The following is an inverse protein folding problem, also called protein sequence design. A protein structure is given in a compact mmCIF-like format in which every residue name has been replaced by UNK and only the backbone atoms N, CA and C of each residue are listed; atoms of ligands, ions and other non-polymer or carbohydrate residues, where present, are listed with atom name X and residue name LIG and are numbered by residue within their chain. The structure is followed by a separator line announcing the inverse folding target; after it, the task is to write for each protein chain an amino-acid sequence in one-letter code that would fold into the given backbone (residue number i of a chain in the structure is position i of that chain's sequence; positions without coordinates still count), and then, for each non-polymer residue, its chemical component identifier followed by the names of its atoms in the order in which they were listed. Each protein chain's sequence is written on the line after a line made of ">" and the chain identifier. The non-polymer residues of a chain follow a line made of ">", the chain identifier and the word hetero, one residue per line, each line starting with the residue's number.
data_IF_616614991082
#
_entry.id   IF_616614991082
#
_cell.length_a   1.000
_cell.length_b   1.000
_cell.length_c   1.000
_cell.angle_alpha   90.00
_cell.angle_beta   90.00
_cell.angle_gamma   90.00
#
_symmetry.space_group_name_H-M   'P 1'
#
loop_
_entity.id
_entity.type
_entity.pdbx_description
1 polymer ?
#
# COMPACT_ATOMS: atom_id res chain seq x y z
N UNK A 1 4.69 1.89 7.93
CA UNK A 1 4.00 0.35 7.33
C UNK A 1 4.16 -0.69 7.83
N UNK A 2 6.21 -0.79 8.06
CA UNK A 2 6.27 -2.73 8.56
C UNK A 2 5.43 -2.88 10.42
N UNK A 3 5.33 -1.32 10.95
CA UNK A 3 5.08 -1.82 12.41
C UNK A 3 3.34 -1.71 12.14
N UNK A 4 2.97 -1.50 11.64
CA UNK A 4 1.77 -2.09 10.82
C UNK A 4 1.10 -3.33 10.79
N UNK A 5 2.05 -4.22 9.33
CA UNK A 5 2.52 -5.17 9.78
C UNK A 5 2.62 -5.75 10.87
N UNK A 6 3.94 -5.65 11.50
CA UNK A 6 4.05 -6.22 12.42
C UNK A 6 2.51 -6.51 13.58
N UNK A 7 1.80 -5.43 14.00
CA UNK A 7 0.73 -5.65 14.67
C UNK A 7 0.00 -6.16 13.53
N UNK A 8 -0.53 -6.78 12.32
CA UNK A 8 -1.51 -7.44 12.13
C UNK A 8 -0.99 -8.52 12.01
N UNK A 9 0.75 -9.30 11.94
CA UNK A 9 0.51 -10.25 12.42
C UNK A 9 0.47 -10.89 13.53
N UNK A 10 0.03 -10.13 14.47
CA UNK A 10 -0.35 -10.68 15.89
C UNK A 10 -1.78 -11.18 15.94
N UNK A 11 -2.06 -11.16 14.83
CA UNK A 11 -4.01 -11.46 14.76
C UNK A 11 -3.64 -12.76 13.29
N UNK A 12 -2.98 -12.29 12.49
CA UNK A 12 -3.12 -13.67 11.28
C UNK A 12 -1.56 -13.98 10.92
N UNK A 13 -1.16 -15.17 10.29
CA UNK A 13 0.20 -15.67 9.77
C UNK A 13 0.33 -14.43 8.77
N UNK A 14 1.79 -13.68 8.76
CA UNK A 14 2.07 -13.13 8.11
C UNK A 14 2.22 -13.35 6.73
N UNK A 15 2.03 -14.85 5.80
CA UNK A 15 1.65 -15.55 4.58
C UNK A 15 0.18 -15.11 4.13
N UNK A 16 -0.66 -14.92 4.85
CA UNK A 16 -2.12 -14.37 4.76
C UNK A 16 -2.51 -12.85 4.95
N UNK A 17 -1.26 -11.82 4.47
CA UNK A 17 -1.59 -10.71 4.80
C UNK A 17 -0.52 -9.94 3.32
N UNK A 18 -1.79 -9.44 2.59
CA UNK A 18 -1.31 -8.68 1.54
C UNK A 18 -1.15 -7.07 1.71
N UNK A 19 -0.44 -6.33 0.91
CA UNK A 19 -0.48 -4.80 0.40
C UNK A 19 -1.06 -4.51 -0.64
N UNK A 20 -1.64 -2.72 -0.22
CA UNK A 20 -2.11 -2.48 -1.57
C UNK A 20 -2.11 -0.73 -0.29
N UNK A 21 -2.41 -0.26 -1.68
CA UNK A 21 -2.71 1.58 -1.33
C UNK A 21 -3.91 1.50 -0.41
N UNK A 22 -4.14 2.83 0.07
CA UNK A 22 -5.48 2.88 1.19
C UNK A 22 -6.75 3.05 0.35
N UNK A 23 -6.60 3.38 -0.80
CA UNK A 23 -7.73 3.64 -1.93
C UNK A 23 -7.14 3.83 -3.16
N UNK A 24 -7.79 3.58 -3.94
CA UNK A 24 -7.54 3.59 -5.63
C UNK A 24 -6.95 4.87 -6.51
N UNK A 25 -6.38 5.69 -7.87
CA UNK A 25 -5.90 6.35 -8.18
C UNK A 25 -6.40 7.50 -8.42
N UNK A 26 -8.10 7.48 -8.28
CA UNK A 26 -8.81 8.84 -8.51
C UNK A 26 -10.12 8.68 -7.10
N UNK A 27 -10.09 9.31 -6.08
CA UNK A 27 -10.75 8.74 -4.66
C UNK A 27 -11.97 9.69 -4.65
N UNK A 28 -12.00 10.80 -5.20
CA UNK A 28 -12.88 11.42 -5.09
C UNK A 28 -13.65 12.35 -6.14
N UNK A 29 -15.05 12.36 -5.70
CA UNK A 29 -16.11 12.84 -7.12
C UNK A 29 -15.26 14.28 -7.61
N UNK A 30 -14.69 14.86 -6.87
CA UNK A 30 -14.10 16.31 -7.28
C UNK A 30 -12.80 16.08 -7.73
N UNK A 31 -12.00 15.12 -7.76
CA UNK A 31 -10.86 14.63 -8.22
C UNK A 31 -9.50 15.21 -7.70
N UNK A 32 -8.69 14.87 -6.85
CA UNK A 32 -7.99 15.25 -6.68
C UNK A 32 -6.78 14.20 -7.65
N UNK A 33 -6.82 15.01 -9.14
CA UNK A 33 -6.59 13.99 -10.25
C UNK A 33 -4.69 13.58 -9.75
N UNK A 34 -4.22 12.08 -9.70
CA UNK A 34 -3.17 12.20 -9.52
C UNK A 34 -2.40 12.36 -10.84
N UNK A 35 -1.34 12.84 -11.21
CA UNK A 35 -0.59 12.61 -12.25
C UNK A 35 0.35 11.20 -12.50
N UNK A 36 0.29 10.86 -13.49
CA UNK A 36 0.76 9.33 -14.01
C UNK A 36 1.94 9.15 -13.14
N UNK A 37 3.01 10.02 -12.55
CA UNK A 37 4.26 9.99 -11.74
C UNK A 37 3.72 9.72 -10.80
N UNK A 38 2.81 10.59 -10.04
CA UNK A 38 2.27 10.11 -8.49
C UNK A 38 1.49 8.60 -8.15
N UNK A 39 0.65 7.94 -9.51
CA UNK A 39 0.68 6.87 -9.19
C UNK A 39 1.01 6.03 -9.14
N UNK A 40 2.54 6.35 -9.96
CA UNK A 40 3.71 5.12 -9.92
C UNK A 40 4.33 5.52 -8.40
N UNK A 41 4.25 5.96 -7.99
CA UNK A 41 5.08 6.48 -6.28
C UNK A 41 4.29 5.49 -5.13
N UNK A 42 3.07 5.97 -5.55
CA UNK A 42 2.21 4.55 -4.75
C UNK A 42 2.56 3.34 -5.08
N UNK A 43 2.70 2.82 -6.53
CA UNK A 43 2.99 1.48 -6.35
C UNK A 43 4.62 1.29 -6.13
N UNK A 44 4.99 1.83 -6.18
CA UNK A 44 6.70 1.46 -5.50
C UNK A 44 6.81 1.95 -4.48
N UNK A 45 5.70 2.81 -3.49
CA UNK A 45 6.17 2.63 -1.98
C UNK A 45 5.43 1.18 -1.46
N UNK A 46 4.28 0.64 -2.20
CA UNK A 46 3.94 -0.72 -1.88
C UNK A 46 5.02 -1.54 -2.03
N UNK A 47 5.37 -1.72 -3.78
CA UNK A 47 6.45 -3.21 -4.05
C UNK A 47 7.67 -2.87 -2.98
N UNK A 48 8.05 -1.71 -2.85
CA UNK A 48 9.58 -1.40 -2.17
C UNK A 48 8.72 -1.93 -0.77
N UNK A 49 7.92 -1.55 -0.17
CA UNK A 49 7.69 -2.40 1.26
C UNK A 49 7.80 -3.61 1.22
N UNK A 50 7.06 -4.47 0.17
CA UNK A 50 6.40 -5.77 0.25
C UNK A 50 7.97 -6.70 -0.02
N UNK A 51 8.69 -6.02 -1.02
CA UNK A 51 9.88 -6.41 -0.95
C UNK A 51 11.16 -6.23 -0.06
N UNK A 52 10.79 -5.72 1.17
CA UNK A 52 11.63 -5.75 2.14
C UNK A 52 11.18 -6.70 3.45
N UNK A 53 9.73 -7.27 3.03
CA UNK A 53 8.77 -7.86 4.23
C UNK A 53 8.83 -9.55 3.61
N UNK A 54 8.50 -9.42 2.52
CA UNK A 54 8.64 -10.83 1.66
C UNK A 54 9.83 -10.88 1.00
#
# INVERSE_FOLDING_TARGET
>A
MKARLAEAAQYVSLQQICLSPQCGFASTEEGNALTESQQWDKVRLVTGVAAQVW
#
